data_IF_691996280678
#
_entry.id   IF_691996280678
#
_cell.length_a   1.000
_cell.length_b   1.000
_cell.length_c   1.000
_cell.angle_alpha   90.00
_cell.angle_beta   90.00
_cell.angle_gamma   90.00
#
_symmetry.space_group_name_H-M   'P 1'
#
loop_
_entity.id
_entity.type
_entity.pdbx_description
1 polymer ?
#
# COMPACT_ATOMS: atom_id res chain seq x y z
N UNK A 1 -12.38 7.93 8.63
CA UNK A 1 -11.95 6.60 9.00
C UNK A 1 -10.62 6.60 7.57
N UNK A 2 -9.44 5.27 8.19
CA UNK A 2 -8.22 5.60 7.31
C UNK A 2 -8.97 4.44 6.39
N UNK A 3 -9.03 4.05 5.13
CA UNK A 3 -9.74 2.98 4.53
C UNK A 3 -8.88 1.72 4.43
N UNK A 4 -9.61 0.82 4.94
CA UNK A 4 -8.81 -0.94 4.82
C UNK A 4 -8.53 -0.88 3.57
N UNK A 5 -7.22 -2.02 3.50
CA UNK A 5 -7.08 -2.59 2.15
C UNK A 5 -6.44 -4.04 2.74
N UNK A 6 -6.86 -5.33 2.08
CA UNK A 6 -6.45 -6.99 2.64
C UNK A 6 -4.78 -6.94 1.92
N UNK A 7 -4.19 -7.78 2.53
CA UNK A 7 -3.13 -8.23 1.82
C UNK A 7 -2.83 -8.96 0.52
N UNK A 8 -4.08 -9.00 0.14
CA UNK A 8 -3.87 -9.12 -1.18
C UNK A 8 -3.93 -7.63 -2.18
N UNK A 9 -4.75 -7.51 -1.95
CA UNK A 9 -4.94 -6.22 -2.53
C UNK A 9 -3.43 -5.37 -3.00
N UNK A 10 -3.16 -5.24 -1.91
CA UNK A 10 -1.79 -4.12 -1.68
C UNK A 10 -0.75 -5.06 -2.66
N UNK A 11 -0.51 -6.27 -2.18
CA UNK A 11 0.54 -6.83 -3.20
C UNK A 11 0.07 -6.76 -4.85
N UNK A 12 -1.01 -6.93 -4.76
CA UNK A 12 -1.51 -6.48 -6.28
C UNK A 12 -1.40 -5.09 -6.70
N UNK A 13 -1.00 -4.24 -5.93
CA UNK A 13 -1.05 -2.42 -6.49
C UNK A 13 0.49 -2.75 -6.25
N UNK A 14 1.48 -3.04 -5.49
CA UNK A 14 3.11 -3.56 -5.68
C UNK A 14 3.16 -3.93 -6.97
N UNK A 15 2.75 -5.24 -7.20
CA UNK A 15 3.00 -5.75 -8.28
C UNK A 15 2.62 -5.03 -9.74
N UNK A 16 1.31 -4.07 -9.73
CA UNK A 16 1.21 -3.26 -10.90
C UNK A 16 2.26 -2.30 -10.91
N UNK A 17 2.58 -1.56 -9.53
CA UNK A 17 3.81 -0.85 -9.60
C UNK A 17 4.66 -0.74 -10.19
N UNK A 18 5.35 -1.80 -9.83
CA UNK A 18 6.91 -2.23 -10.44
C UNK A 18 6.64 -3.11 -12.03
N UNK A 19 5.42 -3.12 -12.25
CA UNK A 19 5.67 -3.95 -13.65
C UNK A 19 5.87 -5.54 -13.61
N UNK A 20 5.15 -5.87 -12.60
CA UNK A 20 5.90 -7.68 -12.59
C UNK A 20 4.22 -7.89 -13.12
N UNK A 21 4.58 -9.87 -14.34
CA UNK A 21 3.80 -9.87 -14.70
C UNK A 21 3.49 -11.47 -14.89
N UNK A 22 4.18 -11.78 -13.42
CA UNK A 22 3.81 -13.36 -12.80
C UNK A 22 3.22 -13.19 -11.83
N UNK A 23 2.57 -14.73 -11.69
CA UNK A 23 1.86 -15.07 -10.28
C UNK A 23 2.54 -14.65 -9.08
N UNK A 24 1.73 -14.19 -8.64
CA UNK A 24 1.55 -13.93 -6.86
C UNK A 24 0.96 -14.72 -5.95
N UNK A 25 1.38 -16.23 -5.35
CA UNK A 25 1.18 -17.06 -4.62
C UNK A 25 1.05 -16.61 -3.41
N UNK A 26 -0.01 -17.01 -2.79
CA UNK A 26 -0.57 -17.37 -1.14
C UNK A 26 -0.23 -18.57 -0.38
N UNK A 27 0.61 -18.93 0.47
CA UNK A 27 0.84 -19.65 1.12
C UNK A 27 -0.09 -19.77 1.92
N UNK A 28 -1.22 -20.93 2.11
CA UNK A 28 -2.25 -20.40 3.25
C UNK A 28 -2.15 -21.89 4.11
N UNK A 29 -0.70 -22.45 4.58
CA UNK A 29 -0.21 -22.95 5.22
C UNK A 29 0.30 -22.23 6.44
N UNK A 30 -0.03 -20.68 6.74
CA UNK A 30 0.85 -19.90 6.99
C UNK A 30 -0.32 -19.02 8.13
N UNK A 31 -0.17 -19.02 9.68
CA UNK A 31 -1.08 -18.44 10.14
C UNK A 31 -0.93 -16.53 9.61
N UNK A 32 -2.26 -16.07 9.43
CA UNK A 32 -3.09 -14.97 9.27
C UNK A 32 -2.65 -14.14 10.83
N UNK A 33 -2.14 -13.27 10.61
CA UNK A 33 -2.05 -11.90 11.96
C UNK A 33 -3.60 -11.57 12.36
N UNK A 34 -3.46 -10.41 12.74
CA UNK A 34 -4.87 -9.93 13.39
C UNK A 34 -5.08 -9.36 12.00
N UNK A 35 -6.57 -9.73 11.97
CA UNK A 35 -7.63 -9.47 10.87
C UNK A 35 -7.90 -8.23 10.16
N UNK A 36 -7.61 -7.05 11.10
CA UNK A 36 -7.65 -5.48 10.68
C UNK A 36 -7.01 -4.38 11.65
N UNK A 37 -6.38 -3.89 11.60
CA UNK A 37 -5.59 -3.04 12.49
C UNK A 37 -5.83 -1.87 11.60
N UNK A 38 -6.22 -0.93 11.86
CA UNK A 38 -6.47 0.55 11.90
C UNK A 38 -7.18 1.83 13.07
N UNK A 39 -6.52 2.75 12.31
CA UNK A 39 -6.80 3.99 13.56
C UNK A 39 -7.95 4.48 13.06
N UNK A 40 -8.41 5.24 14.44
CA UNK A 40 -9.33 5.95 13.83
C UNK A 40 -8.96 7.42 13.93
N UNK A 41 -9.62 7.79 12.12
CA UNK A 41 -8.91 9.29 11.95
C UNK A 41 -10.21 10.44 11.96
N UNK A 42 -11.32 10.30 12.99
CA UNK A 42 -12.18 10.97 13.16
C UNK A 42 -11.60 12.77 13.84
N UNK A 43 -10.52 12.01 14.73
CA UNK A 43 -10.04 13.02 15.53
C UNK A 43 -9.41 14.30 14.64
N UNK A 44 -8.67 13.80 13.88
CA UNK A 44 -7.10 14.43 12.44
C UNK A 44 -8.48 15.16 11.97
N UNK A 45 -9.37 14.22 11.35
CA UNK A 45 -10.19 14.60 10.48
C UNK A 45 -11.35 16.18 10.73
N UNK A 46 -11.71 15.87 11.91
CA UNK A 46 -12.54 17.30 12.98
C UNK A 46 -11.21 18.47 12.97
N UNK A 47 -10.23 17.71 12.99
CA UNK A 47 -9.33 19.44 12.94
C UNK A 47 -8.77 20.03 11.47
N UNK A 48 -9.85 19.85 10.65
CA UNK A 48 -10.00 19.97 9.01
C UNK A 48 -8.28 19.40 8.50
N UNK A 49 -7.86 18.23 8.73
CA UNK A 49 -6.74 17.75 7.83
C UNK A 49 -6.84 16.57 7.47
N UNK A 50 -6.78 16.13 6.21
CA UNK A 50 -6.94 15.01 5.36
C UNK A 50 -6.14 14.57 4.69
N UNK A 51 -5.92 13.45 4.54
CA UNK A 51 -4.76 12.59 3.92
C UNK A 51 -4.71 13.32 2.44
N UNK A 52 -4.16 13.88 1.63
CA UNK A 52 -3.91 14.28 0.17
C UNK A 52 -3.69 12.82 -1.17
N UNK A 53 -2.71 11.88 -0.69
CA UNK A 53 -2.15 11.09 -1.04
C UNK A 53 -2.83 9.50 -0.61
N UNK A 54 -3.60 8.93 -1.66
CA UNK A 54 -3.86 7.84 -1.77
C UNK A 54 -2.75 6.47 -1.78
N UNK A 55 -3.16 5.39 -1.09
CA UNK A 55 -2.59 4.39 -0.88
C UNK A 55 -1.43 3.85 -2.90
N UNK A 56 -2.36 3.76 -3.74
CA UNK A 56 -1.71 3.41 -5.08
C UNK A 56 -1.03 4.69 -5.50
N UNK A 57 -1.67 5.94 -5.52
CA UNK A 57 -0.68 6.86 -5.72
C UNK A 57 0.60 7.00 -4.61
N UNK A 58 0.93 6.50 -3.62
CA UNK A 58 2.05 6.81 -2.50
C UNK A 58 2.79 5.48 -3.25
N UNK A 59 2.22 4.44 -3.12
CA UNK A 59 3.39 3.35 -3.76
C UNK A 59 3.78 3.49 -5.00
N UNK A 60 2.91 3.80 -6.28
CA UNK A 60 3.59 4.58 -7.61
C UNK A 60 4.89 5.05 -7.22
N UNK A 61 4.49 6.60 -6.68
CA UNK A 61 5.35 7.49 -6.31
C UNK A 61 6.81 7.06 -5.63
N UNK A 62 6.76 6.40 -5.17
CA UNK A 62 7.82 6.24 -4.00
C UNK A 62 8.63 4.78 -4.91
N UNK A 63 7.94 4.24 -5.87
CA UNK A 63 8.50 3.33 -6.67
C UNK A 63 9.49 3.76 -7.64
N UNK A 64 8.69 4.97 -8.41
CA UNK A 64 9.49 5.65 -9.28
C UNK A 64 10.90 6.60 -8.81
N UNK A 65 10.54 6.62 -7.74
CA UNK A 65 11.67 7.33 -6.65
C UNK A 65 12.68 6.65 -6.70
N UNK A 66 12.84 5.32 -6.22
CA UNK A 66 13.43 4.31 -5.92
C UNK A 66 14.35 3.67 -7.39
N UNK A 67 13.32 3.68 -8.52
CA UNK A 67 13.67 3.22 -9.51
C UNK A 67 15.00 4.43 -10.59
N UNK A 68 14.32 5.69 -9.94
CA UNK A 68 15.19 6.78 -10.33
C UNK A 68 16.36 6.99 -9.66
N UNK A 69 16.91 6.45 -8.28
CA UNK A 69 17.84 6.62 -7.53
C UNK A 69 18.54 5.48 -7.84
N UNK A 70 18.40 4.06 -7.84
CA UNK A 70 19.17 2.89 -8.88
C UNK A 70 19.76 3.40 -10.42
N UNK A 71 18.80 3.95 -11.07
CA UNK A 71 19.34 4.00 -12.58
C UNK A 71 20.35 5.57 -12.12
N UNK A 72 20.95 6.30 -10.82
CA UNK A 72 21.62 7.45 -10.96
C UNK A 72 23.09 7.10 -10.44
N UNK A 73 23.16 5.70 -10.50
CA UNK A 73 24.63 4.88 -10.07
C UNK A 73 25.12 4.56 -11.72
#
# INVERSE_FOLDING_TARGET
>A
FGSDVTIKSLASTVAEAVGFDGEIVYDTEKPDGVFSKLLNSQFIHSLGWRPEIDLKTGITKTYKEIESHLNSF
#
